data_IF_399391189419
#
_entry.id   IF_399391189419
#
_cell.length_a   1.000
_cell.length_b   1.000
_cell.length_c   1.000
_cell.angle_alpha   90.00
_cell.angle_beta   90.00
_cell.angle_gamma   90.00
#
_symmetry.space_group_name_H-M   'P 1'
#
loop_
_entity.id
_entity.type
_entity.pdbx_description
1 polymer ?
#
# COMPACT_ATOMS: atom_id res chain seq x y z
N UNK A 1 -27.41 -8.75 14.58
CA UNK A 1 -27.77 -9.57 13.47
C UNK A 1 -28.31 -8.55 11.47
N UNK A 2 -29.19 -8.06 12.04
CA UNK A 2 -29.83 -7.26 10.84
C UNK A 2 -28.93 -5.83 10.87
N UNK A 3 -28.84 -5.39 11.57
CA UNK A 3 -27.50 -4.13 11.35
C UNK A 3 -26.46 -4.16 10.58
N UNK A 4 -25.32 -5.45 10.75
CA UNK A 4 -24.42 -6.08 10.70
C UNK A 4 -24.51 -6.61 9.28
N UNK A 5 -25.63 -7.36 9.03
CA UNK A 5 -25.62 -7.82 7.94
C UNK A 5 -25.66 -6.71 6.67
N UNK A 6 -26.51 -5.26 7.24
CA UNK A 6 -27.04 -4.35 5.74
C UNK A 6 -24.95 -3.65 5.79
N UNK A 7 -24.40 -3.62 6.96
CA UNK A 7 -23.06 -2.97 6.55
C UNK A 7 -22.00 -4.12 5.81
N UNK A 8 -22.42 -5.41 6.40
CA UNK A 8 -21.25 -6.22 5.20
C UNK A 8 -21.48 -6.41 3.77
N UNK A 9 -23.25 -6.30 3.39
CA UNK A 9 -23.67 -6.15 2.22
C UNK A 9 -23.31 -4.89 1.56
N UNK A 10 -23.23 -3.38 2.50
CA UNK A 10 -22.90 -2.56 1.60
C UNK A 10 -21.50 -2.40 1.43
N UNK A 11 -20.62 -2.64 2.20
CA UNK A 11 -19.29 -2.57 2.11
C UNK A 11 -18.63 -3.82 1.29
N UNK A 12 -19.70 -4.69 0.89
CA UNK A 12 -19.09 -5.74 0.23
C UNK A 12 -19.13 -5.45 -1.84
N UNK A 13 -20.21 -4.63 -1.52
CA UNK A 13 -20.98 -3.95 -3.02
C UNK A 13 -19.99 -2.92 -3.28
N UNK A 14 -19.79 -1.53 -1.95
CA UNK A 14 -18.82 -0.77 -1.83
C UNK A 14 -17.58 -0.89 -2.38
N UNK A 15 -16.83 -2.79 -1.85
CA UNK A 15 -15.55 -2.53 -2.33
C UNK A 15 -15.51 -2.67 -3.85
N UNK A 16 -16.46 -3.83 -4.40
CA UNK A 16 -16.17 -3.98 -5.69
C UNK A 16 -16.84 -3.09 -6.79
N UNK A 17 -17.58 -2.10 -6.58
CA UNK A 17 -17.57 -1.14 -7.04
C UNK A 17 -16.74 -0.15 -7.20
N UNK A 18 -15.44 0.44 -5.71
CA UNK A 18 -14.41 0.83 -5.82
C UNK A 18 -13.37 -0.02 -6.94
N UNK A 19 -13.57 -2.08 -6.71
CA UNK A 19 -12.40 -2.56 -7.09
C UNK A 19 -12.89 -2.30 -9.11
N UNK A 20 -13.83 -2.14 -9.28
CA UNK A 20 -14.09 -1.55 -11.02
C UNK A 20 -13.72 -0.14 -10.69
N UNK A 21 -13.79 0.86 -10.68
CA UNK A 21 -12.52 1.52 -10.85
C UNK A 21 -11.51 1.79 -10.59
N UNK A 22 -10.72 0.92 -9.63
CA UNK A 22 -9.03 0.74 -9.32
C UNK A 22 -8.80 -0.27 -10.90
N UNK A 23 -9.97 -0.90 -11.48
CA UNK A 23 -9.46 -1.18 -13.00
C UNK A 23 -9.24 0.01 -13.52
N UNK A 24 -9.50 1.33 -13.95
CA UNK A 24 -9.29 1.77 -14.75
C UNK A 24 -8.44 2.87 -14.44
N UNK A 25 -7.71 2.97 -12.88
CA UNK A 25 -6.75 3.66 -12.44
C UNK A 25 -5.40 2.67 -12.76
N UNK A 26 -5.51 1.20 -12.72
CA UNK A 26 -4.32 0.50 -12.96
C UNK A 26 -4.08 0.50 -14.50
N UNK A 27 -4.74 0.95 -15.14
CA UNK A 27 -4.86 0.58 -16.61
C UNK A 27 -3.72 2.09 -17.11
N UNK A 28 -4.76 3.19 -16.23
CA UNK A 28 -4.51 4.99 -17.40
C UNK A 28 -3.70 5.26 -16.25
N UNK A 29 -3.68 5.27 -15.05
CA UNK A 29 -2.45 5.84 -14.31
C UNK A 29 -0.91 5.72 -15.10
N UNK A 30 -0.42 4.17 -15.41
CA UNK A 30 1.20 4.30 -15.56
C UNK A 30 1.26 4.58 -17.40
N UNK A 31 0.26 5.05 -17.87
CA UNK A 31 0.26 5.31 -19.26
C UNK A 31 -0.25 6.94 -19.38
N UNK A 32 0.00 7.47 -18.46
CA UNK A 32 -0.13 8.92 -18.07
C UNK A 32 -2.10 9.60 -18.48
N UNK A 33 -2.05 8.64 -18.66
CA UNK A 33 -4.11 9.09 -19.29
C UNK A 33 -4.86 9.46 -18.17
N UNK A 34 -5.93 10.10 -18.60
CA UNK A 34 -6.73 10.70 -17.74
C UNK A 34 -7.35 9.59 -16.77
N UNK A 35 -7.56 9.68 -15.40
CA UNK A 35 -8.61 8.91 -14.54
C UNK A 35 -9.63 9.46 -14.66
N UNK A 36 -10.44 10.31 -14.86
CA UNK A 36 -11.57 11.04 -14.87
C UNK A 36 -12.23 11.11 -16.31
N UNK A 37 -11.85 11.35 -17.92
CA UNK A 37 -12.50 11.38 -18.82
C UNK A 37 -11.28 10.91 -19.88
N UNK A 38 -11.44 10.10 -20.89
CA UNK A 38 -13.17 10.05 -21.48
C UNK A 38 -14.10 8.36 -20.39
N UNK A 39 -14.85 8.58 -20.89
CA UNK A 39 -15.93 6.95 -20.09
C UNK A 39 -15.06 5.78 -20.55
N UNK A 40 -15.17 4.77 -20.09
CA UNK A 40 -14.39 3.41 -20.43
C UNK A 40 -15.44 2.79 -21.51
N UNK A 41 -14.15 2.27 -22.40
CA UNK A 41 -14.77 1.79 -23.89
C UNK A 41 -13.78 0.48 -24.41
N UNK A 42 -14.45 -0.34 -25.21
CA UNK A 42 -13.70 -1.49 -25.39
C UNK A 42 -12.72 -1.00 -26.57
N UNK A 43 -11.08 -1.74 -26.29
CA UNK A 43 -9.89 -1.49 -27.13
C UNK A 43 -10.15 -1.62 -28.66
N UNK A 44 -10.82 -3.08 -28.78
CA UNK A 44 -11.23 -3.05 -29.79
C UNK A 44 -12.19 -2.77 -30.78
N UNK A 45 -13.54 -2.07 -30.58
CA UNK A 45 -14.25 -1.68 -31.29
C UNK A 45 -14.90 0.22 -30.70
N UNK A 46 -13.88 0.10 -29.83
CA UNK A 46 -13.96 1.83 -29.27
C UNK A 46 -15.02 2.08 -29.06
N UNK A 47 -16.24 1.41 -29.03
CA UNK A 47 -17.96 1.48 -28.10
C UNK A 47 -17.54 2.00 -26.95
N UNK A 48 -18.20 2.97 -25.97
CA UNK A 48 -18.47 3.09 -24.88
C UNK A 48 -19.56 2.12 -23.97
N UNK A 49 -18.36 1.60 -22.57
CA UNK A 49 -18.81 0.46 -22.27
C UNK A 49 -20.50 0.73 -21.29
N UNK A 50 -21.56 0.89 -21.69
CA UNK A 50 -22.97 0.89 -20.94
C UNK A 50 -22.87 0.79 -19.15
N UNK A 51 -23.47 1.52 -19.03
CA UNK A 51 -23.55 1.45 -16.62
C UNK A 51 -23.78 -0.23 -16.64
N UNK A 52 -25.11 -0.54 -16.86
CA UNK A 52 -25.33 -2.09 -16.62
C UNK A 52 -24.34 -3.08 -17.22
N UNK A 53 -23.48 -2.55 -17.91
CA UNK A 53 -22.26 -3.21 -18.47
C UNK A 53 -21.08 -3.21 -17.71
N UNK A 54 -21.02 -2.54 -17.02
CA UNK A 54 -19.86 -2.14 -15.79
C UNK A 54 -20.74 -2.26 -13.97
N UNK A 55 -21.80 -2.70 -14.14
CA UNK A 55 -21.78 -3.62 -12.72
C UNK A 55 -20.72 -4.55 -12.01
N UNK A 56 -20.03 -4.72 -11.16
CA UNK A 56 -18.82 -4.97 -10.97
C UNK A 56 -19.55 -6.65 -10.66
N UNK A 57 -18.84 -7.89 -11.21
CA UNK A 57 -18.75 -8.85 -11.35
C UNK A 57 -20.11 -9.42 -12.28
N UNK A 58 -20.69 -8.96 -11.98
CA UNK A 58 -22.46 -9.16 -12.43
C UNK A 58 -22.26 -9.10 -14.48
N UNK A 59 -21.70 -8.09 -14.20
CA UNK A 59 -21.78 -8.25 -15.94
C UNK A 59 -20.91 -9.13 -16.87
N UNK A 60 -19.49 -9.15 -16.07
CA UNK A 60 -18.70 -9.63 -16.60
C UNK A 60 -18.92 -11.30 -16.80
N UNK A 61 -19.77 -12.03 -15.76
CA UNK A 61 -20.37 -13.49 -15.66
C UNK A 61 -21.68 -13.04 -16.86
N UNK A 62 -22.66 -12.39 -17.17
CA UNK A 62 -23.44 -12.24 -18.00
C UNK A 62 -22.85 -12.26 -18.99
N UNK A 63 -21.81 -11.65 -19.33
CA UNK A 63 -21.32 -11.32 -20.54
C UNK A 63 -20.53 -12.26 -20.83
N UNK A 64 -20.43 -13.80 -20.32
CA UNK A 64 -19.41 -14.69 -20.57
C UNK A 64 -17.79 -14.10 -20.47
N UNK A 65 -17.28 -12.96 -20.35
CA UNK A 65 -15.87 -12.42 -20.46
C UNK A 65 -15.75 -12.16 -21.58
N UNK A 66 -16.83 -11.23 -22.18
CA UNK A 66 -16.79 -10.88 -23.78
C UNK A 66 -17.14 -10.10 -24.12
N UNK A 67 -17.08 -9.18 -24.78
CA UNK A 67 -17.64 -7.27 -25.02
C UNK A 67 -18.99 -7.57 -25.67
N UNK A 68 -19.77 -7.35 -25.35
CA UNK A 68 -21.09 -7.16 -25.52
C UNK A 68 -21.45 -6.73 -26.95
N UNK A 69 -20.45 -5.77 -28.10
CA UNK A 69 -20.86 -5.86 -29.22
C UNK A 69 -19.84 -6.44 -29.87
N UNK A 70 -18.33 -6.40 -29.87
CA UNK A 70 -17.27 -7.27 -30.92
C UNK A 70 -16.84 -8.60 -30.45
N UNK A 71 -17.67 -9.22 -29.41
CA UNK A 71 -17.13 -10.35 -28.61
C UNK A 71 -15.35 -10.46 -28.49
N UNK A 72 -15.03 -9.65 -28.39
CA UNK A 72 -13.67 -9.12 -27.80
C UNK A 72 -13.14 -10.25 -26.24
N UNK A 73 -12.18 -11.09 -26.18
CA UNK A 73 -12.79 -11.87 -24.83
C UNK A 73 -12.02 -10.43 -23.64
N UNK A 74 -12.60 -10.32 -22.53
CA UNK A 74 -12.13 -9.81 -21.36
C UNK A 74 -11.39 -10.29 -20.43
N UNK A 75 -10.20 -9.73 -20.06
CA UNK A 75 -9.64 -10.30 -18.98
C UNK A 75 -10.19 -10.49 -17.72
N UNK A 76 -9.52 -11.80 -17.08
CA UNK A 76 -10.62 -11.79 -15.83
C UNK A 76 -9.96 -11.36 -15.08
N UNK A 77 -8.79 -10.46 -14.76
CA UNK A 77 -7.93 -9.44 -13.89
C UNK A 77 -9.45 -9.05 -13.66
N UNK A 78 -10.01 -8.15 -14.33
CA UNK A 78 -11.43 -6.72 -14.01
C UNK A 78 -12.06 -7.59 -12.94
N UNK A 79 -12.72 -8.48 -12.95
CA UNK A 79 -13.44 -9.42 -12.16
C UNK A 79 -12.43 -9.95 -10.64
N UNK A 80 -11.45 -10.52 -10.70
CA UNK A 80 -10.26 -10.64 -9.74
C UNK A 80 -10.51 -9.53 -9.04
N UNK A 81 -9.96 -8.14 -9.38
CA UNK A 81 -10.09 -7.08 -8.49
C UNK A 81 -11.30 -6.87 -8.11
N UNK A 82 -12.03 -6.75 -8.80
CA UNK A 82 -13.44 -6.43 -8.07
C UNK A 82 -13.67 -7.38 -6.71
N UNK A 83 -13.71 -8.73 -6.95
CA UNK A 83 -13.74 -9.69 -5.87
C UNK A 83 -12.93 -9.47 -4.93
N UNK A 84 -11.62 -9.17 -4.97
CA UNK A 84 -11.03 -9.04 -3.69
C UNK A 84 -11.17 -8.07 -3.26
N UNK A 85 -11.34 -6.61 -3.66
CA UNK A 85 -11.39 -5.67 -3.31
C UNK A 85 -12.83 -5.41 -2.05
N UNK A 86 -13.70 -6.28 -2.83
CA UNK A 86 -14.91 -6.97 -1.95
C UNK A 86 -14.99 -7.41 -0.38
N UNK A 87 -14.00 -8.50 -0.65
CA UNK A 87 -13.50 -9.25 0.07
C UNK A 87 -12.36 -8.80 1.26
N UNK A 88 -11.24 -7.92 0.82
CA UNK A 88 -10.82 -7.43 1.96
C UNK A 88 -11.86 -6.06 2.56
N UNK A 89 -12.40 -5.45 1.98
CA UNK A 89 -13.49 -4.56 2.62
C UNK A 89 -14.29 -5.17 3.84
N UNK A 90 -14.84 -6.36 3.29
CA UNK A 90 -15.57 -7.22 4.22
C UNK A 90 -14.41 -7.93 5.44
N UNK A 91 -13.59 -8.23 4.85
CA UNK A 91 -12.47 -8.82 6.05
C UNK A 91 -11.76 -8.21 7.15
N UNK A 92 -11.60 -6.78 6.72
CA UNK A 92 -11.00 -5.86 7.42
C UNK A 92 -12.59 -5.32 8.66
N UNK A 93 -13.45 -5.31 8.15
CA UNK A 93 -14.91 -5.27 8.81
C UNK A 93 -14.89 -6.25 9.58
N UNK A 94 -15.00 -7.01 9.76
CA UNK A 94 -15.08 -8.38 10.57
C UNK A 94 -13.76 -8.61 11.41
N UNK A 95 -12.63 -8.35 11.24
CA UNK A 95 -11.79 -8.31 12.36
C UNK A 95 -12.03 -6.92 13.04
N UNK A 96 -12.36 -5.48 12.54
CA UNK A 96 -12.27 -4.37 13.18
C UNK A 96 -13.22 -4.43 14.51
N UNK A 97 -14.61 -4.97 13.80
CA UNK A 97 -16.11 -4.66 14.31
C UNK A 97 -17.13 -6.11 14.57
N UNK A 98 -16.76 -6.95 14.28
CA UNK A 98 -17.61 -7.99 14.25
C UNK A 98 -16.63 -8.73 15.01
N UNK A 99 -15.07 -8.82 15.22
CA UNK A 99 -14.38 -9.89 15.86
C UNK A 99 -13.20 -9.06 16.56
N UNK A 100 -13.68 -7.97 16.78
CA UNK A 100 -13.08 -6.91 17.80
C UNK A 100 -11.61 -7.05 18.11
N UNK A 101 -10.64 -7.34 16.79
CA UNK A 101 -9.33 -7.81 17.47
C UNK A 101 -8.08 -7.21 17.53
N UNK A 102 -8.87 -5.84 17.23
CA UNK A 102 -8.12 -4.35 17.40
C UNK A 102 -8.67 -3.37 17.86
N UNK A 103 -7.58 -2.87 19.19
CA UNK A 103 -8.05 -2.31 20.34
C UNK A 103 -8.56 -0.59 20.19
N UNK A 104 -8.36 -0.52 19.02
CA UNK A 104 -8.63 1.03 18.46
C UNK A 104 -9.94 1.04 18.04
N UNK A 105 -10.55 -0.01 18.04
CA UNK A 105 -11.74 0.08 17.49
C UNK A 105 -13.01 -0.31 17.78
N UNK A 106 -13.34 0.63 18.82
CA UNK A 106 -14.17 0.41 20.04
C UNK A 106 -15.82 1.46 19.72
N UNK A 107 -16.88 1.09 19.08
CA UNK A 107 -17.78 1.83 18.74
C UNK A 107 -17.79 2.60 17.41
N UNK A 108 -18.52 1.95 16.44
CA UNK A 108 -18.36 2.58 15.24
C UNK A 108 -18.64 4.01 14.96
N UNK A 109 -19.49 4.48 15.62
CA UNK A 109 -19.50 5.81 15.44
C UNK A 109 -18.66 6.77 15.48
N UNK A 110 -17.46 6.38 16.69
CA UNK A 110 -16.64 7.03 16.80
C UNK A 110 -15.48 6.65 15.84
N UNK A 111 -15.60 5.43 15.66
CA UNK A 111 -14.20 5.21 14.91
C UNK A 111 -14.38 5.07 12.92
N UNK A 112 -15.12 5.41 12.52
CA UNK A 112 -15.27 5.58 11.21
C UNK A 112 -14.82 6.69 10.15
N UNK A 113 -14.18 7.05 10.84
CA UNK A 113 -12.71 7.94 9.97
C UNK A 113 -11.59 6.58 9.95
N UNK A 114 -11.50 6.40 10.90
CA UNK A 114 -10.21 5.05 10.91
C UNK A 114 -11.05 4.14 9.96
N UNK A 115 -11.86 3.97 10.17
CA UNK A 115 -12.06 2.54 8.91
C UNK A 115 -12.11 3.04 7.56
N UNK A 116 -12.74 4.49 7.80
CA UNK A 116 -12.32 4.83 6.15
C UNK A 116 -10.81 4.90 5.64
N UNK A 117 -10.32 5.39 6.62
CA UNK A 117 -8.93 5.41 6.15
C UNK A 117 -8.07 4.16 5.89
N UNK A 118 -8.60 2.55 6.59
CA UNK A 118 -7.97 1.48 6.16
C UNK A 118 -8.60 1.17 5.01
N UNK A 119 -9.84 1.55 4.45
CA UNK A 119 -10.36 1.23 3.49
C UNK A 119 -9.67 1.21 2.22
N UNK A 120 -9.34 2.50 2.84
CA UNK A 120 -8.69 3.49 0.98
C UNK A 120 -7.31 2.91 1.41
N UNK A 121 -6.83 2.83 2.67
CA UNK A 121 -5.55 1.95 2.52
C UNK A 121 -5.24 0.89 1.42
N UNK A 122 -6.51 -0.09 1.54
CA UNK A 122 -6.87 -1.56 1.30
C UNK A 122 -6.78 -1.26 -0.44
N UNK A 123 -7.55 -0.29 -1.13
CA UNK A 123 -7.95 -0.03 -2.30
C UNK A 123 -6.50 0.68 -3.36
N UNK A 124 -6.04 1.59 -2.49
CA UNK A 124 -4.73 1.57 -3.10
C UNK A 124 -4.02 0.53 -2.78
N UNK A 125 -3.48 -0.26 -1.75
CA UNK A 125 -2.43 -0.98 -1.58
C UNK A 125 -2.70 -2.00 -3.00
N UNK A 126 -4.36 -2.34 -3.23
CA UNK A 126 -4.84 -3.43 -4.08
C UNK A 126 -4.14 -2.60 -5.72
N UNK A 127 -4.36 -1.51 -6.07
CA UNK A 127 -3.67 -0.82 -7.21
C UNK A 127 -2.34 -0.81 -7.23
N UNK A 128 -1.59 -0.48 -6.34
CA UNK A 128 -0.02 -0.94 -6.08
C UNK A 128 0.58 -2.43 -6.53
N UNK A 129 -0.28 -2.95 -6.09
CA UNK A 129 0.15 -4.53 -5.93
C UNK A 129 -0.13 -4.88 -7.69
N UNK A 130 -1.58 -4.76 -8.25
CA UNK A 130 -1.94 -4.50 -9.54
C UNK A 130 -1.02 -4.31 -10.48
N UNK A 131 -0.66 -2.21 -10.23
CA UNK A 131 0.20 -2.12 -10.99
C UNK A 131 1.63 -2.70 -11.18
N UNK A 132 2.08 -2.87 -10.19
CA UNK A 132 3.93 -3.75 -9.43
C UNK A 132 3.82 -5.08 -9.83
N UNK A 133 2.80 -5.93 -10.24
CA UNK A 133 2.56 -7.00 -10.56
C UNK A 133 2.79 -6.82 -12.20
N UNK A 134 2.28 -5.86 -12.83
CA UNK A 134 2.30 -5.80 -14.13
C UNK A 134 3.46 -5.21 -14.88
N UNK A 135 3.99 -3.85 -14.20
CA UNK A 135 4.60 -3.11 -14.98
C UNK A 135 5.77 -3.17 -14.06
N UNK A 136 6.31 -3.19 -12.36
CA UNK A 136 7.15 -3.71 -11.38
C UNK A 136 7.33 -2.27 -11.00
N UNK A 137 6.51 -1.14 -10.99
CA UNK A 137 6.67 0.10 -10.56
C UNK A 137 5.16 0.47 -9.75
N UNK A 138 5.70 1.36 -8.85
CA UNK A 138 5.00 2.05 -8.00
C UNK A 138 4.96 3.51 -7.76
N UNK A 139 3.31 4.19 -8.68
CA UNK A 139 3.33 5.26 -8.40
C UNK A 139 2.89 6.07 -7.56
N UNK A 140 4.25 6.57 -6.72
CA UNK A 140 4.62 7.89 -5.93
C UNK A 140 2.78 8.72 -5.44
N UNK A 141 2.05 9.57 -7.07
CA UNK A 141 1.08 10.26 -6.60
C UNK A 141 -0.29 9.22 -5.81
N UNK A 142 -0.20 8.08 -5.89
CA UNK A 142 -1.41 7.35 -5.27
C UNK A 142 -1.23 7.19 -3.66
N UNK A 143 0.40 6.56 -3.00
CA UNK A 143 0.62 6.65 -2.35
C UNK A 143 0.80 8.28 -1.13
N UNK A 144 1.16 9.39 -2.32
CA UNK A 144 0.72 10.50 -1.44
C UNK A 144 -0.40 10.68 -1.11
N UNK A 145 -1.68 10.17 -2.17
CA UNK A 145 -2.97 10.62 -1.84
C UNK A 145 -3.33 9.13 -0.91
N UNK A 146 -3.03 8.06 -0.33
CA UNK A 146 -3.31 7.56 0.85
C UNK A 146 -2.46 8.50 2.14
N UNK A 147 -1.70 8.60 2.44
CA UNK A 147 -0.57 9.53 3.31
C UNK A 147 -1.90 10.46 3.55
N UNK A 148 -1.99 11.55 2.53
CA UNK A 148 -2.81 12.89 2.66
C UNK A 148 -4.38 12.26 3.52
N UNK A 149 -4.84 10.98 2.54
CA UNK A 149 -6.40 10.81 3.27
C UNK A 149 -5.34 10.18 4.93
N UNK A 150 -4.67 8.95 5.36
CA UNK A 150 -4.39 8.93 6.55
C UNK A 150 -4.57 10.09 7.42
N UNK A 151 -4.02 10.88 7.20
CA UNK A 151 -3.60 12.40 7.97
C UNK A 151 -5.09 13.02 8.71
N UNK A 152 -5.79 12.97 7.13
CA UNK A 152 -7.49 13.83 7.44
C UNK A 152 -7.98 13.10 8.26
N UNK A 153 -7.89 11.36 8.39
CA UNK A 153 -9.17 10.85 8.66
C UNK A 153 -8.54 10.70 10.43
N UNK A 154 -7.20 10.92 10.40
CA UNK A 154 -6.82 10.76 11.85
C UNK A 154 -6.88 12.01 12.73
N UNK A 155 -6.78 13.27 12.10
CA UNK A 155 -7.94 14.43 12.61
C UNK A 155 -9.12 14.54 12.93
N UNK A 156 -9.84 13.97 12.01
CA UNK A 156 -11.15 13.65 11.91
C UNK A 156 -11.95 12.54 13.19
N UNK A 157 -10.73 11.74 14.16
CA UNK A 157 -10.95 11.25 15.17
C UNK A 157 -11.55 12.06 16.00
N UNK A 158 -12.67 11.38 17.02
CA UNK A 158 -13.15 12.09 18.96
C UNK A 158 -11.89 11.96 19.11
N UNK A 159 -11.49 13.22 20.39
CA UNK A 159 -10.86 13.56 21.13
C UNK A 159 -11.06 12.10 22.26
N UNK A 160 -12.28 12.00 22.46
CA UNK A 160 -12.46 11.18 23.60
C UNK A 160 -11.98 9.81 23.42
N UNK A 161 -11.70 9.38 22.32
CA UNK A 161 -10.99 8.28 21.65
C UNK A 161 -9.75 7.83 21.28
N UNK A 162 -9.06 9.22 21.04
CA UNK A 162 -7.59 9.48 20.80
C UNK A 162 -7.04 9.27 22.19
N UNK A 163 -7.74 10.06 23.46
CA UNK A 163 -7.80 9.43 24.45
C UNK A 163 -7.12 8.17 25.01
N UNK A 164 -7.85 7.07 24.49
CA UNK A 164 -7.76 5.72 24.81
C UNK A 164 -6.90 5.06 23.76
N UNK A 165 -6.24 5.31 23.12
CA UNK A 165 -5.11 4.83 22.42
C UNK A 165 -3.67 5.11 23.30
N UNK A 166 -3.25 4.31 23.82
CA UNK A 166 -2.35 4.16 24.71
C UNK A 166 -1.10 4.69 23.84
N UNK A 167 -0.10 5.36 24.69
CA UNK A 167 1.16 6.19 24.12
C UNK A 167 1.23 7.59 23.38
N UNK A 168 0.12 7.34 23.01
CA UNK A 168 -0.44 8.87 22.03
C UNK A 168 0.06 10.28 22.71
N UNK A 169 -0.59 10.42 23.69
CA UNK A 169 -0.55 11.55 24.75
C UNK A 169 1.07 12.17 25.22
N UNK A 170 1.30 11.05 25.72
CA UNK A 170 2.42 11.77 26.54
C UNK A 170 3.76 11.83 25.48
N UNK A 171 4.17 11.00 24.42
CA UNK A 171 5.09 11.11 23.46
C UNK A 171 4.64 12.21 22.21
N UNK A 172 3.61 12.15 22.16
CA UNK A 172 3.02 13.47 20.79
C UNK A 172 4.10 14.43 20.80
N UNK A 173 4.05 15.60 22.10
CA UNK A 173 4.67 16.80 22.18
C UNK A 173 6.33 16.76 21.60
N UNK A 174 6.86 15.54 22.09
CA UNK A 174 8.24 15.42 21.69
C UNK A 174 8.35 14.73 19.81
N UNK A 175 7.50 13.94 19.60
CA UNK A 175 7.24 13.47 18.06
C UNK A 175 7.31 14.64 17.04
N UNK A 176 6.05 16.10 17.66
CA UNK A 176 5.83 16.72 16.93
C UNK A 176 6.80 17.77 16.42
N UNK A 177 7.78 18.24 18.15
CA UNK A 177 9.06 18.95 17.85
C UNK A 177 9.82 18.31 16.71
N UNK A 178 9.99 16.91 17.36
CA UNK A 178 11.18 15.91 16.57
C UNK A 178 10.90 16.55 14.86
N UNK A 179 9.48 16.36 14.55
CA UNK A 179 8.91 16.31 13.28
C UNK A 179 8.97 17.68 12.36
N UNK A 180 9.43 18.91 13.09
CA UNK A 180 9.33 20.39 13.19
C UNK A 180 10.62 20.49 12.64
N UNK A 181 11.70 19.99 13.63
CA UNK A 181 13.20 19.91 13.64
C UNK A 181 13.18 19.20 12.33
N UNK A 182 13.21 17.90 11.71
CA UNK A 182 12.64 17.61 10.54
C UNK A 182 12.43 18.38 9.10
N UNK A 183 11.56 18.96 9.20
CA UNK A 183 11.34 19.72 8.41
C UNK A 183 12.31 20.97 8.15
N UNK A 184 12.64 21.54 8.93
CA UNK A 184 13.71 22.75 9.28
C UNK A 184 15.07 21.89 8.16
N UNK A 185 15.65 20.68 9.41
CA UNK A 185 16.67 19.99 8.58
C UNK A 185 16.21 19.58 6.75
N UNK A 186 14.97 19.25 6.46
CA UNK A 186 15.13 19.14 5.11
C UNK A 186 15.25 20.69 4.16
N UNK A 187 14.35 21.74 5.16
CA UNK A 187 14.97 22.99 4.33
C UNK A 187 16.40 23.24 4.05
N UNK A 188 16.82 22.91 5.17
CA UNK A 188 18.67 23.13 5.58
C UNK A 188 18.80 21.99 4.10
N UNK A 189 18.85 21.06 3.84
CA UNK A 189 19.19 19.64 3.12
C UNK A 189 19.01 20.58 1.40
N UNK A 190 17.49 21.49 0.90
CA UNK A 190 17.51 22.06 0.19
C UNK A 190 19.08 22.89 -0.50
N UNK A 191 19.05 23.84 1.14
CA UNK A 191 19.51 24.92 0.65
C UNK A 191 21.31 24.77 0.57
N UNK A 192 21.66 23.49 1.41
CA UNK A 192 23.06 23.53 1.57
C UNK A 192 23.68 22.17 0.53
N UNK A 193 23.17 21.22 0.82
CA UNK A 193 23.26 19.92 0.04
C UNK A 193 22.95 19.86 -1.40
N UNK A 194 22.01 20.25 -2.17
CA UNK A 194 21.71 20.53 -3.41
C UNK A 194 21.62 21.38 -4.60
N UNK A 195 22.61 22.18 -3.89
CA UNK A 195 23.01 23.33 -4.82
C UNK A 195 23.88 23.24 -6.23
N UNK A 196 24.64 21.70 -5.99
CA UNK A 196 25.34 21.27 -7.09
C UNK A 196 25.60 20.16 -7.70
N UNK A 197 24.54 19.43 -7.36
CA UNK A 197 24.37 18.00 -7.85
C UNK A 197 23.74 17.70 -9.22
N UNK A 198 24.10 17.41 -10.68
CA UNK A 198 23.32 17.55 -11.50
C UNK A 198 21.98 16.66 -11.68
N UNK A 199 21.05 16.80 -11.85
CA UNK A 199 19.49 16.54 -11.74
C UNK A 199 19.94 15.01 -12.48
N UNK A 200 19.93 13.79 -11.88
CA UNK A 200 19.66 12.43 -12.49
C UNK A 200 18.81 12.40 -14.02
N UNK A 201 17.75 13.23 -14.11
CA UNK A 201 17.34 12.80 -15.55
C UNK A 201 18.07 13.66 -16.49
N UNK A 202 19.74 14.61 -16.08
CA UNK A 202 20.37 15.42 -17.13
C UNK A 202 21.25 14.23 -17.11
N UNK A 203 21.45 13.06 -16.77
CA UNK A 203 22.47 12.03 -16.95
C UNK A 203 22.10 11.41 -18.51
N UNK A 204 22.46 12.71 -19.34
CA UNK A 204 22.40 12.21 -20.75
C UNK A 204 22.78 11.14 -21.46
N UNK A 205 22.05 10.14 -21.44
CA UNK A 205 22.03 8.77 -22.16
C UNK A 205 23.02 8.60 -22.95
N UNK A 206 24.15 8.41 -23.40
CA UNK A 206 25.37 8.14 -23.92
C UNK A 206 25.14 8.76 -25.63
N UNK A 207 25.46 10.32 -26.18
CA UNK A 207 25.46 10.48 -27.55
C UNK A 207 25.98 9.38 -28.35
N UNK A 208 24.94 8.66 -28.59
CA UNK A 208 25.59 7.70 -29.42
C UNK A 208 24.34 6.73 -30.25
N UNK A 209 23.15 7.40 -30.03
CA UNK A 209 21.75 7.11 -30.38
C UNK A 209 21.58 8.14 -32.13
N UNK A 210 22.62 8.19 -32.84
CA UNK A 210 22.00 9.05 -33.67
C UNK A 210 20.69 9.53 -34.05
N UNK A 211 20.10 10.49 -34.74
CA UNK A 211 18.92 10.90 -34.99
C UNK A 211 18.43 10.26 -35.72
N UNK A 212 18.41 9.02 -36.16
CA UNK A 212 17.78 8.26 -37.50
C UNK A 212 17.17 7.14 -36.56
N UNK A 213 17.84 7.21 -35.25
CA UNK A 213 17.70 5.76 -34.08
C UNK A 213 16.07 5.77 -33.70
N UNK A 214 16.39 7.84 -33.53
CA UNK A 214 14.92 7.97 -32.61
C UNK A 214 13.48 8.33 -33.92
N UNK A 215 14.38 8.10 -34.92
CA UNK A 215 12.96 8.24 -35.53
C UNK A 215 12.03 6.65 -35.96
N UNK A 216 13.04 5.95 -35.88
CA UNK A 216 12.48 4.60 -36.30
C UNK A 216 11.67 4.29 -35.21
N UNK A 217 12.70 4.48 -33.75
CA UNK A 217 11.72 4.09 -32.15
C UNK A 217 10.42 4.72 -32.37
N UNK A 218 10.15 6.27 -32.93
CA UNK A 218 8.71 6.88 -33.11
C UNK A 218 7.87 6.36 -34.06
N UNK A 219 9.01 5.72 -35.10
CA UNK A 219 8.26 4.65 -36.24
C UNK A 219 7.38 3.58 -35.86
N UNK A 220 8.41 2.80 -34.89
CA UNK A 220 7.74 1.72 -34.10
C UNK A 220 6.86 1.79 -32.86
N UNK A 221 6.68 2.72 -32.22
CA UNK A 221 6.00 3.18 -31.21
C UNK A 221 4.84 3.18 -31.98
N UNK A 222 4.25 4.26 -33.09
CA UNK A 222 3.68 4.26 -34.15
C UNK A 222 2.79 3.36 -34.45
N UNK A 223 3.68 2.16 -34.85
CA UNK A 223 2.80 0.82 -35.24
C UNK A 223 1.97 0.36 -34.08
N UNK A 224 0.24 0.65 -34.20
CA UNK A 224 -0.34 -0.43 -33.64
C UNK A 224 -0.01 -1.99 -33.34
N UNK A 225 -0.16 -2.67 -32.71
CA UNK A 225 0.55 -3.75 -32.68
C UNK A 225 -0.87 -4.31 -34.10
N UNK A 226 -0.17 -5.04 -35.41
CA UNK A 226 -1.42 -5.54 -35.87
C UNK A 226 -1.17 -7.38 -35.81
N UNK A 227 -1.44 -7.84 -34.51
CA UNK A 227 -1.71 -8.80 -34.33
C UNK A 227 -2.90 -8.89 -33.46
N UNK A 228 -3.97 -9.41 -33.77
CA UNK A 228 -5.43 -9.65 -33.52
C UNK A 228 -4.59 -10.66 -32.11
N UNK A 229 -4.87 -10.30 -30.67
CA UNK A 229 -4.57 -11.20 -29.38
C UNK A 229 -5.46 -12.20 -29.86
N UNK A 230 -4.74 -13.46 -30.30
CA UNK A 230 -5.72 -14.95 -30.21
C UNK A 230 -5.63 -15.16 -28.23
N UNK A 231 -6.77 -15.02 -27.86
CA UNK A 231 -7.19 -15.00 -26.58
C UNK A 231 -8.60 -15.50 -26.96
N UNK A 232 -8.37 -16.97 -27.43
CA UNK A 232 -9.30 -17.96 -26.88
C UNK A 232 -9.78 -18.06 -25.04
N UNK A 233 -10.38 -17.17 -24.64
CA UNK A 233 -10.61 -17.30 -22.99
C UNK A 233 -10.62 -19.16 -23.11
N UNK A 234 -9.80 -19.69 -22.59
CA UNK A 234 -10.05 -20.94 -22.40
C UNK A 234 -10.77 -21.20 -21.48
N UNK A 235 -11.90 -22.81 -21.31
CA UNK A 235 -12.90 -22.59 -20.66
C UNK A 235 -12.54 -22.84 -19.42
N UNK A 236 -11.28 -23.14 -18.49
CA UNK A 236 -10.50 -23.09 -17.94
C UNK A 236 -10.36 -21.89 -17.28
N UNK A 237 -10.09 -20.86 -17.77
CA UNK A 237 -9.82 -19.35 -17.07
C UNK A 237 -11.51 -19.04 -16.68
N UNK A 238 -12.05 -19.08 -17.34
CA UNK A 238 -13.90 -18.78 -17.09
C UNK A 238 -14.36 -19.69 -15.51
N UNK A 239 -13.90 -21.12 -15.86
CA UNK A 239 -14.23 -22.11 -14.65
C UNK A 239 -13.35 -21.48 -13.01
N UNK A 240 -12.16 -21.49 -13.55
CA UNK A 240 -11.17 -20.64 -12.47
C UNK A 240 -11.85 -19.45 -11.67
N UNK A 241 -11.81 -18.53 -12.69
CA UNK A 241 -13.16 -17.33 -12.13
C UNK A 241 -14.09 -17.38 -11.45
N UNK A 242 -14.94 -18.68 -12.27
CA UNK A 242 -16.11 -18.84 -11.36
C UNK A 242 -15.96 -19.18 -9.83
N UNK A 243 -14.97 -20.23 -9.54
CA UNK A 243 -14.46 -20.71 -8.46
C UNK A 243 -14.23 -19.88 -7.53
N UNK A 244 -13.18 -18.78 -7.85
CA UNK A 244 -13.25 -17.52 -7.43
C UNK A 244 -13.89 -17.05 -7.15
N UNK A 245 -15.11 -16.33 -7.62
CA UNK A 245 -16.10 -15.91 -7.30
C UNK A 245 -17.15 -16.36 -6.34
N UNK A 246 -17.39 -17.68 -6.54
CA UNK A 246 -18.07 -18.74 -5.41
C UNK A 246 -17.23 -18.79 -3.85
N UNK A 247 -15.77 -18.59 -3.96
CA UNK A 247 -15.06 -18.63 -2.89
C UNK A 247 -15.16 -17.11 -2.01
N UNK A 248 -15.31 -16.19 -2.59
CA UNK A 248 -15.03 -14.67 -2.87
C UNK A 248 -16.69 -14.55 -1.82
N UNK A 249 -17.67 -15.28 -2.32
CA UNK A 249 -18.91 -15.02 -2.06
C UNK A 249 -19.35 -16.16 -0.44
N UNK A 250 -18.36 -17.51 -0.69
CA UNK A 250 -18.57 -18.04 0.69
C UNK A 250 -17.71 -16.90 1.81
N UNK A 251 -16.75 -16.77 1.51
CA UNK A 251 -16.25 -15.84 2.46
C UNK A 251 -16.76 -14.81 3.24
N UNK A 252 -17.11 -13.90 2.40
CA UNK A 252 -18.70 -13.50 3.13
C UNK A 252 -19.92 -13.49 3.60
N UNK A 253 -20.60 -14.57 3.33
CA UNK A 253 -21.06 -15.45 3.92
C UNK A 253 -20.86 -16.02 5.19
N UNK A 254 -19.88 -16.11 5.32
CA UNK A 254 -19.02 -16.72 6.55
C UNK A 254 -18.33 -15.58 7.60
N UNK A 255 -18.69 -14.51 6.99
CA UNK A 255 -18.52 -13.20 7.71
C UNK A 255 -19.74 -12.81 8.50
N UNK A 256 -20.64 -13.14 7.94
CA UNK A 256 -21.80 -12.73 7.89
C UNK A 256 -22.73 -13.85 9.10
N UNK A 257 -22.38 -15.19 9.15
CA UNK A 257 -23.16 -16.26 9.78
C UNK A 257 -22.60 -16.88 10.53
N UNK A 258 -20.73 -16.75 10.43
CA UNK A 258 -20.10 -17.23 11.46
C UNK A 258 -19.86 -17.02 12.91
N UNK A 259 -19.76 -17.45 13.94
CA UNK A 259 -19.23 -17.38 14.63
C UNK A 259 -17.74 -16.12 14.75
N UNK A 260 -17.64 -15.01 15.79
CA UNK A 260 -17.15 -13.73 16.04
C UNK A 260 -16.27 -14.12 17.13
N UNK A 261 -16.38 -15.30 17.83
CA UNK A 261 -15.11 -16.09 18.77
C UNK A 261 -13.36 -15.90 18.50
N UNK A 262 -12.56 -15.79 18.78
CA UNK A 262 -11.11 -15.54 18.25
C UNK A 262 -10.80 -16.79 17.70
N UNK A 263 -11.03 -17.70 17.72
CA UNK A 263 -10.88 -19.28 17.17
C UNK A 263 -11.62 -19.00 15.40
N UNK A 264 -12.57 -18.81 15.67
CA UNK A 264 -13.27 -18.74 14.76
C UNK A 264 -13.34 -17.90 13.56
N UNK A 265 -12.46 -16.79 14.24
CA UNK A 265 -12.07 -15.49 13.13
C UNK A 265 -10.25 -15.64 12.70
N UNK A 266 -9.50 -16.27 13.39
CA UNK A 266 -8.85 -16.63 13.41
C UNK A 266 -8.60 -17.92 11.62
N UNK A 267 -9.47 -19.08 12.24
CA UNK A 267 -9.85 -19.50 10.63
C UNK A 267 -10.22 -18.38 9.56
N UNK A 268 -10.97 -17.42 9.72
CA UNK A 268 -11.88 -16.64 8.66
C UNK A 268 -10.73 -15.92 8.44
N UNK A 269 -9.77 -15.03 9.13
CA UNK A 269 -8.45 -14.51 9.07
C UNK A 269 -7.54 -15.41 7.69
N UNK A 270 -7.02 -16.44 8.22
CA UNK A 270 -6.24 -17.65 7.58
C UNK A 270 -6.62 -17.75 5.95
N UNK A 271 -8.46 -17.69 6.05
CA UNK A 271 -8.99 -17.84 4.57
C UNK A 271 -8.80 -16.60 3.81
N UNK A 272 -9.03 -15.18 4.57
CA UNK A 272 -8.80 -14.23 3.69
C UNK A 272 -7.67 -13.67 2.95
N UNK A 273 -6.70 -14.36 3.68
CA UNK A 273 -5.31 -13.99 3.70
C UNK A 273 -5.11 -15.08 2.41
N UNK A 274 -5.16 -16.39 2.92
CA UNK A 274 -5.18 -17.26 1.57
C UNK A 274 -5.59 -16.77 -0.01
N UNK A 275 -6.89 -16.53 0.32
CA UNK A 275 -7.58 -15.44 -1.03
C UNK A 275 -6.75 -14.35 -1.27
N UNK A 276 -6.47 -13.58 -0.44
CA UNK A 276 -5.33 -12.51 -1.33
C UNK A 276 -4.22 -12.86 -1.84
N UNK A 277 -3.30 -14.17 -1.17
CA UNK A 277 -2.43 -14.83 -2.01
C UNK A 277 -2.71 -15.55 -3.32
N UNK A 278 -3.72 -16.03 -3.37
CA UNK A 278 -4.03 -16.78 -4.46
C UNK A 278 -4.20 -15.83 -5.90
N UNK A 279 -5.15 -14.52 -5.45
CA UNK A 279 -5.42 -13.18 -6.05
C UNK A 279 -4.12 -13.14 -6.94
N UNK A 280 -2.88 -13.12 -6.07
CA UNK A 280 -1.64 -12.18 -6.55
C UNK A 280 -1.00 -13.72 -7.52
N UNK A 281 -1.14 -14.68 -6.69
CA UNK A 281 -0.37 -15.91 -7.61
C UNK A 281 -1.31 -15.77 -9.43
N UNK A 282 -2.48 -15.93 -9.03
CA UNK A 282 -3.37 -15.76 -10.38
C UNK A 282 -2.84 -14.47 -11.35
N UNK A 283 -3.22 -13.47 -10.17
CA UNK A 283 -2.69 -12.38 -11.14
C UNK A 283 -1.20 -11.95 -12.15
N UNK A 284 -0.27 -13.02 -11.75
CA UNK A 284 0.79 -13.09 -11.74
C UNK A 284 1.06 -14.35 -12.72
N UNK A 285 0.02 -14.59 -13.23
CA UNK A 285 0.03 -15.69 -14.25
C UNK A 285 0.41 -15.47 -15.87
N UNK A 286 -0.25 -14.02 -16.75
CA UNK A 286 -0.06 -14.39 -17.48
C UNK A 286 1.53 -13.31 -18.15
N UNK A 287 1.95 -13.96 -19.51
CA UNK A 287 3.22 -13.37 -19.74
C UNK A 287 3.49 -11.95 -19.87
N UNK A 288 3.97 -11.54 -19.33
CA UNK A 288 4.40 -9.82 -19.65
C UNK A 288 5.46 -9.63 -20.75
N UNK A 289 5.89 -8.35 -21.24
CA UNK A 289 6.18 -7.98 -22.46
C UNK A 289 7.70 -7.53 -22.17
N UNK A 290 7.77 -7.37 -20.91
CA UNK A 290 8.93 -6.41 -20.14
C UNK A 290 9.35 -7.03 -19.41
N UNK A 291 9.70 -8.77 -19.08
CA UNK A 291 10.43 -9.24 -18.20
C UNK A 291 11.96 -9.63 -18.87
N UNK A 292 12.04 -9.27 -19.43
CA UNK A 292 13.60 -9.73 -20.11
C UNK A 292 14.36 -8.40 -20.02
N UNK A 293 13.74 -7.05 -20.27
CA UNK A 293 14.29 -6.01 -20.67
C UNK A 293 14.40 -5.27 -19.30
N UNK A 294 13.89 -5.79 -18.12
CA UNK A 294 13.66 -5.29 -16.68
C UNK A 294 14.86 -5.92 -16.62
N UNK A 295 15.34 -7.21 -16.57
CA UNK A 295 16.32 -7.84 -15.84
C UNK A 295 17.90 -7.31 -16.32
N UNK A 296 17.79 -7.15 -17.62
CA UNK A 296 19.18 -6.20 -18.15
C UNK A 296 19.11 -5.00 -17.77
N UNK A 297 17.84 -4.18 -17.35
CA UNK A 297 18.26 -2.54 -16.74
C UNK A 297 18.86 -3.38 -15.17
N UNK A 298 18.31 -3.99 -14.70
CA UNK A 298 18.85 -4.23 -12.95
C UNK A 298 20.39 -4.57 -13.05
N UNK A 299 20.65 -4.94 -13.90
CA UNK A 299 22.31 -5.50 -14.11
C UNK A 299 23.33 -4.82 -14.32
N UNK A 300 22.61 -3.53 -15.32
CA UNK A 300 23.05 -2.35 -15.91
C UNK A 300 23.74 -1.52 -14.75
N UNK A 301 22.41 -1.66 -13.77
CA UNK A 301 22.83 -0.45 -12.13
C UNK A 301 23.46 -0.49 -11.51
N UNK A 302 23.87 -2.06 -11.32
CA UNK A 302 24.95 -2.90 -10.41
C UNK A 302 26.15 -2.07 -10.01
N UNK A 303 27.02 -1.15 -11.30
CA UNK A 303 28.26 -0.25 -10.49
C UNK A 303 28.14 0.91 -10.13
N UNK A 304 26.65 1.72 -9.85
CA UNK A 304 26.67 2.50 -9.56
C UNK A 304 26.02 2.51 -7.94
N UNK A 305 24.91 1.67 -7.46
CA UNK A 305 23.95 1.45 -6.77
C UNK A 305 24.76 1.62 -5.07
N UNK A 306 26.49 1.85 -4.87
CA UNK A 306 26.90 2.19 -3.52
C UNK A 306 26.75 3.36 -3.30
N UNK A 307 27.24 4.17 -4.58
CA UNK A 307 27.34 5.48 -4.59
C UNK A 307 25.97 6.63 -4.20
N UNK A 308 25.09 5.71 -5.22
CA UNK A 308 24.00 5.92 -4.79
C UNK A 308 23.47 6.32 -3.66
N UNK A 309 23.84 5.05 -2.62
CA UNK A 309 23.21 5.00 -1.19
C UNK A 309 23.90 5.92 -0.32
N UNK A 310 25.04 5.67 -0.62
CA UNK A 310 25.87 7.11 0.23
C UNK A 310 25.36 8.38 -0.23
N UNK A 311 25.00 8.81 -1.22
CA UNK A 311 24.38 10.50 -1.73
C UNK A 311 23.01 10.14 -0.94
N UNK A 312 22.19 9.29 -0.73
CA UNK A 312 20.88 9.05 -0.08
C UNK A 312 20.77 9.04 1.05
N UNK A 313 22.40 8.41 2.32
CA UNK A 313 22.57 8.51 3.38
C UNK A 313 22.56 10.48 3.86
N UNK A 314 24.08 10.54 3.02
CA UNK A 314 24.23 12.20 3.20
C UNK A 314 22.80 12.90 2.95
N UNK A 315 22.16 13.02 2.21
CA UNK A 315 20.77 13.98 1.72
C UNK A 315 19.82 13.43 2.80
N UNK A 316 19.68 12.31 3.60
CA UNK A 316 18.99 12.16 5.32
C UNK A 316 19.54 12.59 6.43
N UNK A 317 20.72 12.87 6.72
CA UNK A 317 21.45 13.09 7.72
C UNK A 317 20.81 14.69 8.57
N UNK A 318 21.05 16.01 7.78
CA UNK A 318 20.08 16.89 7.87
C UNK A 318 18.80 16.72 8.48
N UNK A 319 18.42 15.70 8.12
CA UNK A 319 16.32 15.51 8.50
C UNK A 319 16.77 14.70 9.67
N UNK A 320 17.77 13.93 9.99
CA UNK A 320 17.52 13.24 11.29
C UNK A 320 18.08 13.99 12.20
N UNK A 321 19.38 14.55 11.84
CA UNK A 321 20.34 15.97 12.69
C UNK A 321 18.35 16.34 13.53
N UNK A 322 18.00 17.57 12.16
CA UNK A 322 16.85 18.26 12.66
C UNK A 322 15.84 17.73 13.58
N UNK A 323 15.56 16.29 13.22
CA UNK A 323 14.98 15.70 14.21
C UNK A 323 15.13 15.30 15.45
N UNK A 324 16.43 14.92 15.93
CA UNK A 324 16.63 14.75 16.80
C UNK A 324 17.08 16.22 17.53
N UNK A 325 17.53 17.20 16.92
CA UNK A 325 17.93 18.65 17.74
C UNK A 325 16.04 18.85 18.14
N UNK A 326 15.38 18.71 17.13
CA UNK A 326 13.63 19.23 17.85
C UNK A 326 13.02 18.33 19.33
N UNK A 327 13.41 16.97 19.09
CA UNK A 327 13.28 16.50 20.79
C UNK A 327 14.11 16.89 21.41
N UNK A 328 15.40 17.36 21.42
CA UNK A 328 16.26 17.71 22.55
C UNK A 328 16.06 19.02 23.61
N UNK A 329 15.24 19.77 22.08
CA UNK A 329 15.19 20.84 22.35
C UNK A 329 13.95 21.37 23.16
N UNK A 330 12.85 20.17 23.34
CA UNK A 330 11.23 20.31 24.30
C UNK A 330 11.87 19.96 25.44
N UNK A 331 12.99 18.90 25.26
CA UNK A 331 13.27 18.23 26.60
C UNK A 331 14.08 18.97 27.41
N UNK A 332 15.05 19.82 26.95
CA UNK A 332 15.70 20.90 27.77
C UNK A 332 14.65 22.03 28.12
N UNK A 333 13.63 22.38 27.62
CA UNK A 333 12.76 23.48 27.96
C UNK A 333 11.27 23.12 28.19
N UNK A 334 10.95 23.09 29.80
CA UNK A 334 9.35 23.09 29.98
C UNK A 334 8.67 23.63 29.84
N UNK A 335 8.94 24.95 29.05
CA UNK A 335 8.32 26.14 28.71
C UNK A 335 7.90 26.14 27.72
N UNK A 336 9.10 25.23 26.63
CA UNK A 336 8.35 25.06 25.10
C UNK A 336 7.54 24.03 25.07
N UNK A 337 7.81 22.88 25.91
CA UNK A 337 6.97 21.58 25.92
C UNK A 337 5.56 21.96 26.64
N UNK A 338 5.27 23.18 27.59
CA UNK A 338 4.11 23.32 28.08
C UNK A 338 3.30 24.20 26.85
N UNK A 339 3.91 24.75 26.22
CA UNK A 339 3.66 26.14 24.93
C UNK A 339 3.22 24.85 23.72
N UNK A 340 3.72 24.03 23.70
CA UNK A 340 3.67 22.73 22.49
C UNK A 340 2.42 22.18 22.70
N UNK A 341 1.95 21.60 24.15
CA UNK A 341 1.30 20.91 24.53
C UNK A 341 -0.68 21.75 24.57
N UNK A 342 -0.22 22.91 24.21
CA UNK A 342 -1.24 23.91 25.13
C UNK A 342 -1.76 23.92 23.14
N UNK A 343 -1.00 24.25 22.44
CA UNK A 343 -1.25 24.00 21.07
C UNK A 343 -1.83 22.74 20.35
N UNK A 344 -1.03 21.47 21.00
CA UNK A 344 -1.64 20.19 20.75
C UNK A 344 -2.68 19.74 20.83
N UNK A 345 -2.94 20.02 22.20
CA UNK A 345 -4.55 19.75 23.03
C UNK A 345 -5.87 20.78 22.59
N UNK A 346 -5.56 21.17 21.92
CA UNK A 346 -6.73 22.36 20.85
C UNK A 346 -7.61 21.88 20.42
N UNK A 347 -8.66 22.18 21.33
CA UNK A 347 -10.16 21.09 20.97
C UNK A 347 -10.43 22.10 20.19
N UNK A 348 -11.26 21.74 18.81
CA UNK A 348 -12.28 22.28 17.72
C UNK A 348 -13.51 21.21 17.73
N UNK A 349 -14.18 21.60 18.75
CA UNK A 349 -15.87 20.77 19.27
C UNK A 349 -15.41 19.75 19.48
N UNK A 350 -16.02 18.17 19.57
CA UNK A 350 -15.13 17.20 19.68
C UNK A 350 -13.92 16.47 19.08
N UNK A 351 -13.06 17.36 18.94
CA UNK A 351 -12.17 16.80 18.05
C UNK A 351 -11.00 17.39 18.64
N UNK A 352 -9.72 16.46 18.61
CA UNK A 352 -8.47 17.59 18.83
C UNK A 352 -7.47 17.12 17.61
N UNK A 353 -7.76 17.64 16.55
CA UNK A 353 -7.49 17.51 14.75
C UNK A 353 -5.31 17.60 15.15
N UNK A 354 -4.97 18.42 15.90
CA UNK A 354 -3.67 18.18 15.51
C UNK A 354 -3.00 16.97 16.31
N UNK A 355 -3.22 16.16 17.23
CA UNK A 355 -3.63 14.61 18.31
C UNK A 355 -3.55 13.86 16.69
N UNK A 356 -4.37 13.56 16.41
CA UNK A 356 -4.75 12.84 15.12
C UNK A 356 -3.74 12.52 13.79
N UNK A 357 -3.16 14.07 13.79
CA UNK A 357 -2.41 14.59 12.55
C UNK A 357 -0.70 13.94 12.89
N UNK A 358 -0.54 14.36 14.05
CA UNK A 358 1.00 13.80 14.73
C UNK A 358 1.29 12.79 14.71
N UNK A 359 -0.21 11.76 14.57
CA UNK A 359 -0.12 10.57 14.70
C UNK A 359 0.11 9.91 12.98
N UNK A 360 -0.49 10.57 11.79
CA UNK A 360 -0.34 10.16 10.62
C UNK A 360 1.05 10.63 10.63
N UNK A 361 1.61 11.33 10.44
CA UNK A 361 3.22 12.30 10.37
C UNK A 361 4.17 11.21 10.96
N UNK A 362 3.77 11.11 12.47
CA UNK A 362 4.51 10.06 13.42
C UNK A 362 4.57 8.66 12.16
N UNK A 363 3.69 7.94 11.61
CA UNK A 363 3.83 6.91 11.28
C UNK A 363 4.87 7.40 9.86
N UNK A 364 3.84 8.20 8.97
CA UNK A 364 5.23 8.82 7.74
C UNK A 364 6.39 8.55 7.65
N UNK A 365 6.81 9.65 9.08
CA UNK A 365 8.23 9.52 8.87
C UNK A 365 8.78 8.57 9.35
N UNK A 366 8.45 7.61 10.83
CA UNK A 366 9.36 6.43 11.66
C UNK A 366 9.51 5.68 10.00
N UNK A 367 8.81 5.18 9.40
CA UNK A 367 8.32 3.85 8.42
C UNK A 367 9.19 4.21 7.35
N UNK A 368 8.98 5.37 6.42
CA UNK A 368 9.98 6.01 5.71
C UNK A 368 11.52 5.90 6.27
N UNK A 369 11.64 6.81 7.45
CA UNK A 369 13.10 6.50 7.86
C UNK A 369 13.47 4.86 8.42
N UNK A 370 12.81 3.98 8.33
CA UNK A 370 13.33 2.64 8.42
C UNK A 370 12.83 2.13 7.16
N UNK A 371 12.49 2.25 5.92
CA UNK A 371 12.53 2.28 4.60
C UNK A 371 13.69 2.62 4.00
N UNK A 372 13.94 3.17 4.10
CA UNK A 372 15.15 4.43 3.56
C UNK A 372 16.58 3.31 4.53
N UNK A 373 16.60 3.20 5.42
CA UNK A 373 17.53 2.61 6.11
C UNK A 373 18.09 0.96 5.81
N UNK A 374 16.59 0.51 5.60
CA UNK A 374 16.59 -0.62 4.95
C UNK A 374 17.53 -0.91 3.45
N UNK A 375 16.89 0.22 2.74
CA UNK A 375 17.15 0.38 1.62
C UNK A 375 18.44 1.24 1.37
N UNK A 376 19.41 1.40 2.33
CA UNK A 376 21.07 2.28 2.21
C UNK A 376 21.81 0.87 2.81
N UNK A 377 21.17 0.56 4.11
CA UNK A 377 22.13 -1.14 4.64
C UNK A 377 22.65 -1.84 3.54
N UNK A 378 21.42 -2.70 3.29
CA UNK A 378 21.49 -3.42 2.44
C UNK A 378 21.64 -3.12 0.79
N UNK A 379 21.76 -2.10 0.15
CA UNK A 379 22.28 -1.82 -0.98
C UNK A 379 23.63 -1.40 -0.67
N UNK A 380 24.43 -1.03 0.37
CA UNK A 380 25.85 -1.24 0.45
C UNK A 380 26.31 -2.67 0.55
N UNK A 381 25.57 -3.22 2.05
CA UNK A 381 26.41 -4.83 2.05
C UNK A 381 26.03 -5.40 0.54
N UNK A 382 25.38 -5.44 -0.55
CA UNK A 382 25.00 -6.32 -1.03
C UNK A 382 25.56 -5.77 -2.51
N UNK A 383 25.90 -4.49 -2.74
CA UNK A 383 26.59 -3.80 -3.64
C UNK A 383 25.00 -3.37 -4.76
N UNK A 384 24.03 -3.81 -5.00
CA UNK A 384 22.98 -3.97 -5.77
C UNK A 384 21.87 -3.58 -5.21
N UNK A 385 20.96 -2.07 -5.87
CA UNK A 385 20.06 -1.87 -5.22
C UNK A 385 19.01 -3.09 -4.26
N UNK A 386 18.78 -2.56 -3.02
CA UNK A 386 18.33 -3.66 -2.43
C UNK A 386 16.80 -3.55 -2.58
N UNK A 387 16.32 -2.50 -2.34
CA UNK A 387 14.52 -2.19 -2.29
C UNK A 387 14.22 -1.43 -3.20
N UNK A 388 13.02 -1.23 -3.97
CA UNK A 388 12.80 -0.39 -4.58
C UNK A 388 12.28 1.12 -4.03
N UNK A 389 12.68 2.28 -4.33
CA UNK A 389 12.12 3.51 -3.66
C UNK A 389 10.46 3.90 -3.54
N UNK A 390 9.66 3.16 -4.25
CA UNK A 390 8.74 2.96 -3.96
C UNK A 390 7.88 1.84 -3.53
N UNK A 391 8.05 0.78 -2.67
CA UNK A 391 8.48 0.17 -1.54
C UNK A 391 7.91 1.00 -0.20
N UNK A 392 9.12 2.11 -0.36
CA UNK A 392 8.87 3.21 1.11
C UNK A 392 7.59 3.99 1.06
N UNK A 393 7.17 4.04 0.03
CA UNK A 393 6.08 5.04 0.12
C UNK A 393 4.77 4.44 0.06
N UNK A 394 4.92 3.16 -0.37
CA UNK A 394 3.95 2.18 0.65
C UNK A 394 4.17 1.91 1.80
N UNK A 395 5.05 1.77 2.72
CA UNK A 395 5.33 1.46 4.14
C UNK A 395 5.14 2.99 4.55
N UNK A 396 4.98 4.06 4.41
CA UNK A 396 4.76 5.84 4.45
C UNK A 396 3.44 5.27 4.36
N UNK A 397 2.55 4.96 3.50
CA UNK A 397 0.99 4.74 3.48
C UNK A 397 0.69 4.34 4.53
N UNK A 398 1.50 2.65 4.51
CA UNK A 398 0.69 2.10 5.47
C UNK A 398 1.13 2.73 7.28
N UNK A 399 2.01 3.42 7.34
CA UNK A 399 2.27 4.24 8.59
C UNK A 399 1.65 5.11 8.92
N UNK A 400 1.39 6.03 7.74
CA UNK A 400 0.05 7.29 7.94
C UNK A 400 -1.69 6.80 8.81
N UNK A 401 -1.80 5.27 8.13
CA UNK A 401 -3.11 5.19 8.65
C UNK A 401 -2.94 3.54 9.60
N UNK A 402 -2.08 2.86 9.71
CA UNK A 402 -2.36 2.01 10.07
C UNK A 402 -1.18 1.72 11.07
N UNK A 403 -0.51 2.61 11.31
CA UNK A 403 0.47 2.85 12.75
C UNK A 403 1.93 2.76 11.65
N UNK A 404 2.91 2.70 12.81
CA UNK A 404 4.13 2.02 12.76
C UNK A 404 4.49 0.96 13.11
N UNK A 405 3.82 0.24 14.12
CA UNK A 405 3.61 -1.10 14.13
C UNK A 405 3.76 -1.62 13.23
N UNK A 406 1.93 -1.53 12.29
CA UNK A 406 2.01 -2.58 11.17
C UNK A 406 2.35 -2.50 9.97
N UNK A 407 2.99 -1.00 9.65
CA UNK A 407 3.88 -0.89 8.62
C UNK A 407 5.26 -1.86 8.86
N UNK A 408 6.01 -1.41 9.91
CA UNK A 408 7.22 -2.40 9.82
C UNK A 408 7.19 -3.78 10.20
N UNK A 409 6.45 -4.28 11.00
CA UNK A 409 6.27 -5.80 11.20
C UNK A 409 5.72 -6.65 9.83
N UNK A 410 4.77 -5.81 9.31
CA UNK A 410 3.54 -5.98 8.35
C UNK A 410 4.89 -5.97 6.71
N UNK A 411 6.01 -5.48 6.77
CA UNK A 411 7.38 -5.56 5.82
C UNK A 411 7.71 -7.03 6.34
N UNK A 412 8.57 -7.23 7.78
CA UNK A 412 8.75 -8.50 7.46
C UNK A 412 7.74 -9.93 7.38
N UNK A 413 6.99 -9.55 8.01
CA UNK A 413 6.15 -10.56 7.59
C UNK A 413 5.49 -10.58 5.82
N UNK A 414 5.91 -9.39 5.03
CA UNK A 414 5.73 -9.86 4.02
C UNK A 414 6.65 -10.41 3.30
N UNK A 415 8.16 -9.86 3.66
CA UNK A 415 9.20 -10.65 3.27
C UNK A 415 9.44 -12.27 3.34
N UNK A 416 8.78 -12.70 4.34
CA UNK A 416 8.66 -14.75 4.72
C UNK A 416 7.76 -15.16 3.57
N UNK A 417 6.36 -14.12 3.68
CA UNK A 417 5.50 -14.25 2.35
C UNK A 417 5.86 -14.49 1.13
N UNK A 418 6.78 -13.34 0.91
CA UNK A 418 6.80 -13.53 -0.54
C UNK A 418 7.89 -14.69 -1.07
N UNK A 419 8.94 -14.91 -0.07
CA UNK A 419 10.00 -15.92 0.18
C UNK A 419 9.04 -17.56 -0.74
N UNK A 420 7.74 -17.73 0.04
CA UNK A 420 7.06 -18.81 0.15
C UNK A 420 6.38 -18.58 -1.51
N UNK A 421 5.64 -17.12 -2.14
CA UNK A 421 5.20 -16.83 -3.10
C UNK A 421 6.30 -16.78 -4.16
N UNK A 422 7.64 -17.07 -4.45
CA UNK A 422 9.19 -17.43 -5.00
C UNK A 422 9.19 -19.11 -5.30
N UNK A 423 9.04 -19.80 -3.93
CA UNK A 423 8.85 -21.17 -3.98
C UNK A 423 7.46 -21.70 -4.79
N UNK A 424 6.70 -21.14 -4.76
CA UNK A 424 5.26 -21.50 -5.60
C UNK A 424 5.41 -21.20 -7.13
N UNK A 425 6.13 -19.89 -7.49
CA UNK A 425 6.40 -19.77 -8.31
C UNK A 425 7.35 -20.57 -9.32
N UNK A 426 8.39 -21.23 -8.51
CA UNK A 426 9.45 -22.10 -9.12
C UNK A 426 9.16 -23.31 -9.23
N UNK A 427 8.08 -23.79 -8.72
CA UNK A 427 7.24 -25.07 -8.81
C UNK A 427 6.77 -25.08 -10.01
N UNK A 428 6.12 -23.70 -10.56
CA UNK A 428 5.31 -23.80 -11.69
C UNK A 428 6.11 -23.50 -12.56
N UNK A 429 7.41 -23.68 -12.54
CA UNK A 429 8.24 -23.55 -13.76
C UNK A 429 7.78 -22.11 -14.26
N UNK A 430 7.72 -21.11 -13.53
CA UNK A 430 8.09 -19.69 -14.03
C UNK A 430 9.35 -19.04 -13.69
N UNK A 431 10.06 -18.50 -14.29
CA UNK A 431 11.36 -18.32 -13.94
C UNK A 431 11.31 -16.11 -14.03
N UNK A 432 10.76 -15.52 -13.40
CA UNK A 432 10.28 -14.30 -13.49
C UNK A 432 11.16 -13.26 -11.95
N UNK A 433 10.99 -12.11 -11.78
CA UNK A 433 11.09 -11.33 -10.86
C UNK A 433 10.33 -11.56 -10.42
N UNK A 434 10.38 -11.08 -9.16
CA UNK A 434 9.41 -11.01 -8.07
C UNK A 434 8.98 -9.36 -7.75
N UNK A 435 7.74 -8.82 -7.90
CA UNK A 435 7.55 -7.84 -7.35
C UNK A 435 6.98 -7.51 -5.83
N UNK A 436 7.47 -6.83 -5.56
CA UNK A 436 7.64 -6.74 -3.92
C UNK A 436 6.68 -6.29 -2.91
N UNK A 437 5.72 -5.16 -3.70
CA UNK A 437 4.57 -4.42 -2.66
C UNK A 437 3.69 -5.14 -2.93
N UNK A 438 2.99 -5.81 -3.40
CA UNK A 438 2.00 -6.99 -2.97
C UNK A 438 2.12 -7.84 -1.77
N UNK A 439 3.48 -8.40 -1.69
CA UNK A 439 3.78 -9.01 -0.20
C UNK A 439 3.67 -7.83 0.55
N UNK A 440 4.58 -6.82 0.31
CA UNK A 440 4.23 -5.84 1.86
C UNK A 440 3.08 -5.48 2.21
N UNK A 441 1.57 -5.65 1.31
CA UNK A 441 0.89 -5.56 1.20
C UNK A 441 -0.05 -6.89 1.74
N UNK A 442 -0.07 -7.96 1.38
CA UNK A 442 -0.23 -8.92 2.31
C UNK A 442 -0.07 -8.82 3.75
N UNK A 443 1.63 -8.67 4.28
CA UNK A 443 2.44 -8.57 5.53
C UNK A 443 1.41 -7.84 6.45
N UNK A 444 1.23 -6.03 5.70
CA UNK A 444 1.07 -5.76 6.40
C UNK A 444 -1.06 -5.84 6.77
N UNK A 445 -1.49 -6.49 5.93
CA UNK A 445 -2.91 -7.15 5.96
C UNK A 445 -3.26 -7.99 7.33
N UNK A 446 -1.98 -9.20 7.19
CA UNK A 446 -1.65 -9.94 8.15
C UNK A 446 -2.15 -9.48 9.51
N UNK A 447 -0.60 -8.18 9.77
CA UNK A 447 -0.47 -7.69 10.75
C UNK A 447 -1.19 -6.79 11.33
N UNK A 448 -2.22 -6.15 10.38
CA UNK A 448 -3.41 -5.93 10.92
C UNK A 448 -5.01 -6.90 11.48
N UNK A 449 -4.92 -7.56 10.63
CA UNK A 449 -5.73 -8.86 11.17
C UNK A 449 -5.44 -9.66 12.81
N UNK A 450 -4.35 -9.85 12.83
CA UNK A 450 -3.72 -10.41 14.22
C UNK A 450 -3.07 -9.57 14.98
N UNK A 451 -3.03 -7.92 15.24
CA UNK A 451 -2.66 -6.60 15.53
C UNK A 451 -2.23 -7.36 17.23
N UNK A 452 -3.10 -7.83 17.93
CA UNK A 452 -3.25 -8.14 19.49
C UNK A 452 -2.06 -9.26 19.54
N UNK A 453 -2.19 -10.62 19.02
CA UNK A 453 -1.08 -11.16 19.03
C UNK A 453 -0.42 -11.27 18.63
N UNK A 454 0.15 -10.62 17.70
CA UNK A 454 1.59 -10.13 17.30
C UNK A 454 2.11 -9.07 18.13
N UNK A 455 1.05 -7.63 17.93
CA UNK A 455 1.73 -6.39 19.40
C UNK A 455 1.90 -7.76 20.52
N UNK A 456 1.09 -8.20 21.51
CA UNK A 456 1.38 -9.01 23.21
C UNK A 456 2.31 -10.10 22.85
N UNK A 457 2.97 -10.80 21.61
CA UNK A 457 3.75 -11.53 21.46
C UNK A 457 5.15 -10.28 21.16
N UNK A 458 5.64 -9.51 20.56
CA UNK A 458 6.73 -8.49 20.65
C UNK A 458 6.99 -7.76 21.54
N UNK A 459 5.50 -7.38 22.44
CA UNK A 459 6.16 -6.62 23.42
C UNK A 459 6.97 -6.57 24.31
N UNK A 460 6.81 -7.72 25.10
CA UNK A 460 8.50 -7.93 25.88
C UNK A 460 9.74 -7.88 24.90
N UNK A 461 10.12 -8.07 23.78
CA UNK A 461 11.17 -8.00 23.13
C UNK A 461 11.22 -6.37 22.98
N UNK A 462 10.61 -5.90 22.92
CA UNK A 462 10.33 -4.41 22.71
C UNK A 462 10.94 -3.20 23.90
N UNK A 463 9.97 -4.49 25.13
CA UNK A 463 10.41 -3.52 26.32
C UNK A 463 11.80 -4.03 27.18
N UNK A 464 12.08 -5.29 26.48
CA UNK A 464 13.56 -5.62 26.98
C UNK A 464 14.99 -4.76 26.08
N UNK A 465 14.37 -4.33 25.16
CA UNK A 465 15.32 -3.48 24.37
C UNK A 465 15.85 -2.30 24.66
N UNK A 466 14.50 -1.66 24.99
CA UNK A 466 14.19 -0.14 25.56
C UNK A 466 15.24 -0.13 26.72
N UNK A 467 14.85 -1.32 27.85
CA UNK A 467 15.42 -1.64 29.01
C UNK A 467 16.93 -1.51 29.35
N UNK A 468 17.30 -2.55 28.02
CA UNK A 468 19.09 -2.38 27.74
C UNK A 468 19.50 -1.22 27.26
N UNK A 469 18.87 -0.41 26.71
CA UNK A 469 19.45 1.23 25.76
C UNK A 469 18.99 2.24 27.35
N UNK A 470 18.03 2.16 27.88
CA UNK A 470 17.52 3.08 29.19
C UNK A 470 17.61 2.39 30.53
N UNK A 471 18.02 1.88 30.83
CA UNK A 471 18.31 1.15 32.27
C UNK A 471 17.01 1.07 32.89
N UNK A 472 15.75 1.29 32.15
CA UNK A 472 14.76 2.09 33.50
C UNK A 472 13.55 0.96 33.03
N UNK A 473 13.47 0.20 34.11
CA UNK A 473 11.64 -0.70 34.18
C UNK A 473 10.51 0.39 33.72
N UNK A 474 10.34 0.01 32.69
CA UNK A 474 9.60 0.46 32.13
C UNK A 474 8.11 -0.18 32.95
N UNK A 475 7.24 0.54 32.95
CA UNK A 475 5.93 0.11 34.33
C UNK A 475 4.57 0.21 33.50
#
# INVERSE_FOLDING_TARGET
MMPELIVVIFLAVLGASIGSFLNVVIYRLPRGESIVSPPSRCPTCERWIRWYENVPVLSYLALRGRCAGCKTPISPRYALVELITAVLFVAIYDALYLSHMHPWFNGAMATWPLMAGHLILLAVLVVCSAIDIEFYLIDIRITYFAMMAGALMWMSVPAAHLAKIDGLGDNAAMILAGLTGAVIGMIIRRRIVFKNTPNPEQQELPEQLGEENVSELKKNESAKPKSKPKSNANAWQVAGLAIFAFGSICLIVWAILGEHDKYSFAMRALAYVGWAFLAIILGGIPQRQSDREIVQAIEEEKSFARITALKEFAGLLPIIIGFLVGVFAIHASPALENVVRKIYELKIGAFTPFVGLSYALAGIFLTSTFGWAVRILFTLGFGKEAMGAGDIYILAAIGAIAGTFVAIVGFFIGSVIGVFGIVVLLLWKTSRALSYGPWIAIGAWICLLFYNPIFNYLRPAGAMMLHLFTGNEGK
#
